data_IF_138198413147
#
_entry.id   IF_138198413147
#
_cell.length_a   1.000
_cell.length_b   1.000
_cell.length_c   1.000
_cell.angle_alpha   90.00
_cell.angle_beta   90.00
_cell.angle_gamma   90.00
#
_symmetry.space_group_name_H-M   'P 1'
#
loop_
_entity.id
_entity.type
_entity.pdbx_description
1 polymer ?
#
# COMPACT_ATOMS: atom_id res chain seq x y z
N UNK A 1 -19.16 0.43 -17.27
CA UNK A 1 -17.74 -0.07 -16.51
C UNK A 1 -17.43 0.29 -15.02
N UNK A 2 -17.53 -0.42 -14.12
CA UNK A 2 -17.44 0.73 -12.55
C UNK A 2 -15.42 0.43 -12.69
N UNK A 3 -14.84 1.71 -12.49
CA UNK A 3 -13.49 1.85 -12.05
C UNK A 3 -13.00 1.25 -10.90
N UNK A 4 -12.42 0.05 -11.19
CA UNK A 4 -11.78 -0.86 -10.01
C UNK A 4 -10.71 0.05 -9.53
N UNK A 5 -10.19 1.70 -9.63
CA UNK A 5 -9.02 1.74 -9.14
C UNK A 5 -9.16 2.26 -7.46
N UNK A 6 -10.19 2.22 -6.92
CA UNK A 6 -10.25 2.33 -4.71
C UNK A 6 -9.26 1.62 -4.34
N UNK A 7 -8.15 0.46 -4.95
CA UNK A 7 -7.70 -0.43 -3.59
C UNK A 7 -6.22 -0.83 -4.65
N UNK A 8 -5.37 0.16 -4.99
CA UNK A 8 -4.55 0.40 -5.43
C UNK A 8 -2.92 0.75 -4.29
N UNK A 9 -3.64 0.66 -2.81
CA UNK A 9 -1.92 0.39 -1.76
C UNK A 9 -1.21 -0.62 -2.45
N UNK A 10 -0.76 -1.14 -3.03
CA UNK A 10 0.73 -1.43 -3.42
C UNK A 10 1.29 -1.46 -1.69
N UNK A 11 0.53 -2.60 -1.06
CA UNK A 11 1.43 -3.03 0.08
C UNK A 11 1.81 -4.00 0.47
N UNK A 12 2.80 -4.65 1.06
CA UNK A 12 3.01 -6.13 2.03
C UNK A 12 3.07 -5.59 3.56
N UNK A 13 2.71 -6.68 3.91
CA UNK A 13 2.62 -6.36 5.56
C UNK A 13 4.66 -7.23 6.29
N UNK A 14 5.24 -6.34 6.74
CA UNK A 14 6.51 -6.63 7.15
C UNK A 14 6.37 -6.77 8.79
N UNK A 15 5.35 -6.18 9.14
CA UNK A 15 5.24 -6.82 11.24
C UNK A 15 4.10 -6.23 11.59
N UNK A 16 3.35 -6.80 12.40
CA UNK A 16 2.50 -6.83 12.96
C UNK A 16 2.34 -6.84 14.66
N UNK A 17 1.52 -5.84 15.62
CA UNK A 17 1.12 -6.57 17.14
C UNK A 17 -0.31 -6.68 17.06
N UNK A 18 -1.04 -7.48 17.49
CA UNK A 18 -2.27 -7.50 17.63
C UNK A 18 -3.02 -6.50 19.00
N UNK A 19 -3.78 -6.26 18.87
CA UNK A 19 -4.54 -5.58 20.23
C UNK A 19 -4.29 -6.55 21.33
N UNK A 20 -3.97 -6.10 22.52
CA UNK A 20 -3.73 -6.81 23.91
C UNK A 20 -5.27 -7.43 24.41
N UNK A 21 -5.07 -8.45 23.62
CA UNK A 21 -6.58 -9.67 24.44
C UNK A 21 -6.51 -9.99 25.14
N UNK A 22 -7.42 -9.88 26.08
CA UNK A 22 -7.63 -10.15 27.32
C UNK A 22 -7.73 -11.56 27.48
N UNK A 23 -7.18 -12.71 27.96
CA UNK A 23 -6.86 -14.24 28.03
C UNK A 23 -8.57 -14.27 29.01
N UNK A 24 -9.77 -14.59 28.00
CA UNK A 24 -10.80 -15.42 29.12
C UNK A 24 -10.31 -16.44 29.46
N UNK A 25 -10.71 -16.59 30.85
CA UNK A 25 -9.92 -17.58 32.10
C UNK A 25 -11.30 -18.91 31.99
N UNK A 26 -11.38 -19.67 31.65
CA UNK A 26 -12.31 -20.88 32.17
C UNK A 26 -11.12 -20.93 33.65
N UNK A 27 -12.46 -21.35 34.72
CA UNK A 27 -12.31 -21.49 36.04
C UNK A 27 -10.77 -22.19 36.52
N UNK A 28 -9.88 -22.54 35.89
CA UNK A 28 -8.67 -23.53 36.99
C UNK A 28 -7.71 -23.23 36.79
N UNK A 29 -7.11 -22.49 36.50
CA UNK A 29 -5.45 -22.21 36.15
C UNK A 29 -5.11 -21.02 37.01
N UNK A 30 -4.27 -21.48 38.20
CA UNK A 30 -3.35 -20.72 38.54
C UNK A 30 -2.35 -20.44 38.21
N UNK A 31 -1.88 -18.70 37.74
CA UNK A 31 -1.33 -18.10 36.96
C UNK A 31 -1.10 -18.24 35.61
N UNK A 32 -2.15 -17.44 35.30
CA UNK A 32 -1.87 -16.65 33.96
C UNK A 32 -0.71 -15.78 33.54
N UNK A 33 0.01 -16.09 32.46
CA UNK A 33 0.97 -15.18 31.95
C UNK A 33 0.59 -13.80 31.72
N UNK A 34 1.19 -12.88 31.76
CA UNK A 34 0.77 -11.69 31.40
C UNK A 34 0.45 -11.46 30.07
N UNK A 35 -0.90 -11.11 29.65
CA UNK A 35 -1.65 -10.66 28.69
C UNK A 35 -0.52 -10.06 27.46
N UNK A 36 -0.22 -10.80 26.57
CA UNK A 36 0.68 -10.02 25.22
C UNK A 36 -0.26 -9.98 24.29
N UNK A 37 0.29 -8.79 23.23
CA UNK A 37 -0.14 -8.61 22.04
C UNK A 37 0.53 -9.95 21.17
N UNK A 38 -0.46 -10.55 20.24
CA UNK A 38 -0.25 -11.59 19.44
C UNK A 38 0.31 -11.35 17.99
N UNK A 39 0.78 -11.48 17.14
CA UNK A 39 0.59 -11.77 16.05
C UNK A 39 -0.93 -11.69 15.07
N UNK A 40 -1.54 -11.55 14.03
CA UNK A 40 -2.31 -11.59 13.18
C UNK A 40 -2.86 -13.22 13.46
N UNK A 41 -1.89 -14.04 13.81
CA UNK A 41 -1.89 -15.34 13.91
C UNK A 41 -1.80 -15.57 15.66
N UNK A 42 -2.88 -16.29 15.92
CA UNK A 42 -2.68 -16.85 17.49
C UNK A 42 -1.76 -17.54 18.47
N UNK A 43 -0.40 -16.65 18.47
CA UNK A 43 0.55 -16.92 19.58
C UNK A 43 1.68 -17.37 19.54
N UNK A 44 2.43 -16.92 18.21
CA UNK A 44 3.60 -17.30 18.14
C UNK A 44 4.44 -16.16 18.36
N UNK A 45 5.58 -16.21 19.38
CA UNK A 45 6.54 -15.45 19.95
C UNK A 45 8.11 -15.53 19.14
N UNK A 46 8.09 -16.65 18.47
CA UNK A 46 9.34 -16.40 17.65
C UNK A 46 9.40 -15.61 16.60
N UNK A 47 9.77 -14.98 16.39
CA UNK A 47 10.14 -13.88 15.84
C UNK A 47 10.89 -13.77 14.54
N UNK A 48 11.36 -14.05 13.50
CA UNK A 48 11.89 -14.56 12.25
C UNK A 48 10.67 -14.64 11.02
N UNK A 49 11.08 -13.43 10.42
CA UNK A 49 11.25 -13.36 8.66
C UNK A 49 12.36 -14.23 8.79
N UNK A 50 12.23 -15.41 9.18
CA UNK A 50 13.13 -15.97 8.74
C UNK A 50 13.68 -16.61 7.45
N UNK A 51 14.24 -15.94 6.69
CA UNK A 51 15.00 -16.57 5.22
C UNK A 51 16.27 -17.39 5.83
N UNK A 52 15.73 -18.80 5.63
CA UNK A 52 16.60 -20.22 5.60
C UNK A 52 16.63 -20.41 4.54
N UNK A 53 18.10 -20.19 3.96
CA UNK A 53 18.18 -21.00 2.29
C UNK A 53 17.06 -20.35 1.58
N UNK A 54 16.76 -18.96 1.42
CA UNK A 54 16.20 -18.47 0.34
C UNK A 54 14.63 -18.96 0.75
N UNK A 55 14.41 -19.76 1.40
CA UNK A 55 13.09 -19.82 1.94
C UNK A 55 12.58 -18.36 2.57
N UNK A 56 11.71 -17.90 2.66
CA UNK A 56 10.87 -17.20 3.29
C UNK A 56 9.95 -17.60 4.15
N UNK A 57 9.43 -17.30 5.13
CA UNK A 57 8.07 -17.78 5.98
C UNK A 57 7.73 -16.26 6.40
N UNK A 58 6.08 -16.47 5.80
CA UNK A 58 5.17 -15.21 5.94
C UNK A 58 3.76 -15.88 7.18
N UNK A 59 3.20 -14.85 7.90
CA UNK A 59 2.02 -15.33 8.28
C UNK A 59 1.25 -15.94 7.60
N UNK A 60 0.95 -17.29 7.61
CA UNK A 60 -0.27 -18.27 7.34
C UNK A 60 0.61 -18.72 5.23
N UNK A 61 1.84 -18.52 5.38
CA UNK A 61 2.57 -18.87 4.21
C UNK A 61 3.93 -19.30 4.18
N UNK A 62 4.78 -20.10 3.38
CA UNK A 62 6.33 -19.82 3.37
C UNK A 62 6.58 -20.39 2.01
N UNK A 63 7.66 -19.89 1.82
CA UNK A 63 8.15 -20.13 0.35
C UNK A 63 9.01 -19.85 -0.16
N UNK A 64 9.56 -20.20 -1.62
CA UNK A 64 10.77 -19.47 -1.99
C UNK A 64 11.28 -20.34 -3.26
N UNK A 65 12.55 -20.13 -3.98
CA UNK A 65 13.25 -18.97 -3.58
C UNK A 65 12.88 -17.41 -3.33
N UNK A 66 11.59 -17.74 -4.60
CA UNK A 66 10.82 -16.13 -4.73
C UNK A 66 9.59 -16.73 -3.70
N UNK A 67 9.08 -15.98 -3.30
CA UNK A 67 7.92 -15.70 -2.36
C UNK A 67 7.14 -14.33 -3.33
N UNK A 68 5.99 -15.06 -3.64
CA UNK A 68 4.88 -13.91 -4.59
C UNK A 68 4.39 -12.90 -3.36
N UNK A 69 4.90 -11.87 -4.11
CA UNK A 69 3.77 -10.85 -3.07
C UNK A 69 2.23 -10.78 -3.63
N UNK A 70 1.34 -10.48 -2.56
CA UNK A 70 -0.30 -11.00 -2.24
C UNK A 70 -0.69 -9.59 -2.39
N UNK A 71 -2.04 -9.20 -3.15
CA UNK A 71 -2.89 -10.47 -3.91
C UNK A 71 -2.08 -11.06 -4.88
N UNK A 72 -2.24 -12.46 -5.19
CA UNK A 72 -1.12 -12.94 -6.07
C UNK A 72 -2.34 -13.91 -7.17
N UNK A 73 -2.14 -13.65 -8.50
CA UNK A 73 -2.84 -14.19 -9.40
C UNK A 73 -1.93 -15.28 -9.93
N UNK A 74 -2.82 -16.71 -10.15
CA UNK A 74 -2.07 -17.73 -10.72
C UNK A 74 -2.72 -17.96 -12.62
N UNK A 75 -1.81 -18.08 -13.29
CA UNK A 75 -1.94 -18.68 -14.86
C UNK A 75 -1.41 -20.00 -15.00
N UNK A 76 -1.83 -20.53 -16.20
CA UNK A 76 -1.31 -21.70 -16.42
C UNK A 76 0.08 -21.82 -17.02
N UNK A 77 0.80 -22.42 -17.27
CA UNK A 77 2.27 -22.97 -17.39
C UNK A 77 2.21 -23.37 -18.97
N UNK A 78 2.36 -23.08 -20.45
CA UNK A 78 2.76 -23.62 -21.61
C UNK A 78 3.21 -24.92 -21.61
N UNK A 79 2.69 -25.41 -22.15
CA UNK A 79 2.46 -27.06 -22.07
C UNK A 79 4.10 -27.73 -22.48
N UNK A 80 4.47 -26.93 -23.31
CA UNK A 80 6.21 -26.96 -23.57
C UNK A 80 6.97 -26.44 -22.36
N UNK A 81 6.54 -25.72 -21.28
CA UNK A 81 7.88 -25.14 -20.66
C UNK A 81 8.52 -26.51 -19.83
N UNK A 82 9.70 -26.20 -19.33
CA UNK A 82 10.50 -27.38 -18.71
C UNK A 82 10.37 -27.39 -17.52
N UNK A 83 9.36 -26.42 -16.67
CA UNK A 83 9.08 -27.37 -15.57
C UNK A 83 7.98 -28.02 -15.62
N UNK A 84 6.81 -27.76 -16.78
CA UNK A 84 5.96 -28.91 -16.96
C UNK A 84 5.88 -29.86 -17.48
N UNK A 85 6.93 -30.20 -18.80
CA UNK A 85 7.69 -31.32 -19.18
C UNK A 85 8.55 -32.26 -17.60
N UNK A 86 9.03 -31.68 -16.72
CA UNK A 86 9.22 -32.53 -15.53
C UNK A 86 8.31 -32.75 -13.90
N UNK A 87 7.16 -32.09 -14.02
CA UNK A 87 6.49 -32.01 -13.13
C UNK A 87 5.34 -33.31 -13.62
N UNK A 88 5.64 -34.92 -13.70
CA UNK A 88 5.28 -35.72 -13.81
C UNK A 88 4.58 -36.09 -12.79
N UNK A 89 3.00 -37.07 -12.63
CA UNK A 89 2.60 -37.64 -11.64
C UNK A 89 3.54 -38.30 -10.49
N UNK A 90 4.32 -38.76 -10.94
CA UNK A 90 5.98 -39.12 -9.75
C UNK A 90 6.13 -38.55 -9.28
N UNK A 91 6.38 -37.06 -9.58
CA UNK A 91 6.98 -35.45 -9.21
C UNK A 91 6.14 -35.38 -8.43
N UNK A 92 4.90 -34.95 -8.40
CA UNK A 92 3.76 -34.62 -7.64
C UNK A 92 3.51 -35.28 -6.16
N UNK A 93 4.14 -36.75 -6.31
CA UNK A 93 3.58 -37.65 -5.54
C UNK A 93 5.25 -37.92 -4.27
N UNK A 94 6.24 -37.65 -4.83
CA UNK A 94 7.35 -37.30 -3.77
C UNK A 94 7.11 -35.66 -3.28
N UNK A 95 6.41 -34.77 -3.57
CA UNK A 95 6.14 -33.31 -3.15
C UNK A 95 5.18 -34.23 -1.90
N UNK A 96 4.34 -34.72 -2.19
CA UNK A 96 2.98 -34.92 -1.50
C UNK A 96 3.91 -36.29 -0.10
N UNK A 97 4.74 -36.75 -0.12
CA UNK A 97 5.30 -37.66 0.68
C UNK A 97 6.03 -36.90 1.79
N UNK A 98 6.56 -35.61 0.94
CA UNK A 98 7.70 -34.61 1.88
C UNK A 98 6.41 -33.92 3.01
N UNK A 99 5.21 -33.42 2.40
CA UNK A 99 4.39 -32.68 3.18
C UNK A 99 3.81 -33.68 4.28
N UNK A 100 3.59 -34.97 4.12
CA UNK A 100 2.94 -36.06 4.64
C UNK A 100 3.70 -35.99 5.88
N UNK A 101 5.18 -36.25 5.56
CA UNK A 101 6.29 -36.46 6.38
C UNK A 101 6.78 -35.42 7.55
N UNK A 102 6.22 -33.83 7.06
CA UNK A 102 5.95 -33.19 8.08
C UNK A 102 4.56 -32.54 8.85
N UNK A 103 3.50 -33.73 8.56
CA UNK A 103 2.44 -33.40 9.30
C UNK A 103 1.89 -31.44 8.11
N UNK A 104 2.13 -31.53 7.19
CA UNK A 104 1.46 -30.62 6.49
C UNK A 104 -0.14 -31.28 5.92
N UNK A 105 -1.30 -30.27 6.90
CA UNK A 105 -2.91 -30.50 5.97
C UNK A 105 -2.71 -30.11 4.98
N UNK A 106 -2.41 -30.27 3.44
CA UNK A 106 -2.62 -30.04 2.37
C UNK A 106 -4.16 -30.41 1.51
N UNK A 107 -4.63 -29.78 0.73
CA UNK A 107 -5.64 -29.82 0.01
C UNK A 107 -5.55 -30.03 -1.35
N UNK A 108 -4.21 -28.91 -1.87
CA UNK A 108 -4.18 -28.92 -3.11
C UNK A 108 -2.81 -28.74 -3.91
N UNK A 109 -1.80 -29.42 -5.02
CA UNK A 109 -0.94 -29.19 -5.30
C UNK A 109 -1.05 -28.66 -6.59
N UNK A 110 -0.68 -27.50 -7.05
CA UNK A 110 -0.36 -27.38 -8.80
C UNK A 110 0.62 -26.29 -9.36
N UNK A 111 1.29 -26.68 -9.82
CA UNK A 111 2.39 -25.79 -10.79
C UNK A 111 1.58 -24.73 -11.87
N UNK A 112 2.13 -23.47 -11.46
CA UNK A 112 0.94 -22.31 -11.85
C UNK A 112 2.23 -21.18 -11.95
N UNK A 113 2.17 -20.35 -13.23
CA UNK A 113 2.68 -19.35 -13.05
C UNK A 113 2.18 -18.23 -11.89
N UNK A 114 2.89 -18.07 -10.84
CA UNK A 114 2.31 -17.30 -9.65
C UNK A 114 2.70 -16.09 -9.94
N UNK A 115 1.70 -15.01 -10.09
CA UNK A 115 2.56 -13.26 -10.16
C UNK A 115 1.44 -12.46 -9.28
N UNK A 116 2.19 -11.38 -8.79
CA UNK A 116 0.93 -10.67 -7.92
C UNK A 116 0.33 -9.77 -8.74
N UNK A 117 -0.92 -9.73 -8.44
CA UNK A 117 -1.91 -8.82 -8.77
C UNK A 117 -1.49 -7.26 -8.74
N UNK A 118 -0.78 -6.74 -8.53
CA UNK A 118 -0.70 -5.21 -8.05
C UNK A 118 1.08 -4.57 -8.30
N UNK A 119 2.10 -5.55 -8.33
CA UNK A 119 3.01 -5.59 -8.72
C UNK A 119 4.15 -6.17 -9.91
N UNK A 120 4.99 -5.46 -10.54
CA UNK A 120 5.49 -5.71 -11.57
C UNK A 120 6.33 -7.03 -10.90
N UNK A 121 6.40 -8.42 -11.14
CA UNK A 121 7.65 -9.65 -10.28
C UNK A 121 8.50 -9.36 -11.52
N UNK A 122 9.37 -8.98 -11.23
CA UNK A 122 10.33 -9.11 -11.91
C UNK A 122 11.24 -10.49 -12.02
N UNK A 123 11.06 -11.27 -10.45
CA UNK A 123 11.33 -12.49 -10.55
C UNK A 123 10.88 -13.93 -11.53
N UNK A 124 11.22 -15.42 -11.65
CA UNK A 124 10.64 -16.29 -11.57
C UNK A 124 10.15 -16.94 -11.48
N UNK A 125 8.28 -16.93 -11.71
CA UNK A 125 7.11 -16.80 -11.42
C UNK A 125 6.50 -18.24 -11.31
N UNK A 126 6.97 -19.54 -12.04
CA UNK A 126 6.78 -20.89 -11.80
C UNK A 126 7.32 -21.48 -10.36
N UNK A 127 5.82 -21.51 -9.88
CA UNK A 127 5.62 -22.05 -8.75
C UNK A 127 4.52 -22.99 -8.03
N UNK A 128 5.29 -24.19 -7.29
CA UNK A 128 4.43 -25.18 -7.30
C UNK A 128 3.68 -24.60 -5.89
N UNK A 129 2.44 -24.14 -6.05
CA UNK A 129 1.75 -23.93 -4.86
C UNK A 129 0.60 -24.95 -4.29
N UNK A 130 1.26 -25.28 -2.86
CA UNK A 130 0.56 -25.62 -2.06
C UNK A 130 -0.77 -25.12 -1.00
N UNK A 131 -2.04 -25.50 -1.09
CA UNK A 131 -2.99 -25.26 -0.52
C UNK A 131 -3.22 -25.78 0.80
N UNK A 132 -2.98 -25.60 1.80
CA UNK A 132 -2.66 -26.29 2.63
C UNK A 132 -3.55 -25.48 4.46
N UNK A 133 -3.99 -25.83 5.44
CA UNK A 133 -4.35 -25.62 6.79
C UNK A 133 -3.62 -25.58 7.85
N UNK A 134 -3.13 -24.26 8.33
CA UNK A 134 -2.01 -23.97 9.00
C UNK A 134 -2.69 -24.21 10.60
N UNK A 135 -2.91 -25.21 11.31
CA UNK A 135 -3.52 -25.56 12.91
C UNK A 135 -2.45 -25.34 14.09
N UNK A 136 -1.17 -25.19 13.63
CA UNK A 136 0.05 -25.28 14.60
C UNK A 136 0.87 -24.09 14.31
N UNK A 137 1.27 -23.47 14.92
CA UNK A 137 2.39 -22.44 14.79
C UNK A 137 3.44 -22.68 15.12
N UNK A 138 4.12 -24.35 14.43
CA UNK A 138 5.30 -24.57 14.33
C UNK A 138 6.07 -24.66 13.15
N UNK A 139 7.17 -25.14 13.22
CA UNK A 139 8.03 -25.22 11.74
C UNK A 139 7.78 -26.29 10.41
N UNK A 140 7.05 -26.70 10.63
CA UNK A 140 6.48 -28.11 9.77
C UNK A 140 6.55 -27.94 8.39
N UNK A 141 5.94 -26.45 8.04
CA UNK A 141 5.92 -25.81 6.52
C UNK A 141 7.21 -25.53 6.49
N UNK A 142 7.78 -24.82 7.34
CA UNK A 142 9.56 -24.49 6.82
C UNK A 142 10.41 -25.45 6.51
N UNK A 143 9.79 -26.31 7.58
CA UNK A 143 11.00 -27.79 6.98
C UNK A 143 10.45 -28.67 5.95
N UNK A 144 9.45 -28.81 5.61
CA UNK A 144 8.70 -29.07 4.41
C UNK A 144 8.92 -28.38 3.05
N UNK A 145 8.59 -27.15 3.33
CA UNK A 145 9.89 -26.40 2.03
C UNK A 145 10.86 -26.31 2.02
N UNK A 146 11.87 -26.72 2.55
CA UNK A 146 13.33 -26.84 2.85
C UNK A 146 13.27 -28.52 1.89
N UNK A 147 13.01 -29.03 2.49
CA UNK A 147 12.96 -30.46 1.86
C UNK A 147 12.76 -30.77 0.35
N UNK A 148 11.49 -30.00 0.24
CA UNK A 148 10.66 -29.52 -1.14
C UNK A 148 12.02 -28.93 -2.15
N UNK A 149 11.96 -28.11 -1.50
CA UNK A 149 13.09 -27.05 -2.47
C UNK A 149 15.08 -27.93 -2.81
N UNK A 150 15.08 -28.50 -1.49
CA UNK A 150 16.36 -29.62 -1.97
C UNK A 150 15.69 -30.77 -2.95
N UNK A 151 14.85 -31.59 -3.25
CA UNK A 151 14.27 -32.16 -4.31
C UNK A 151 14.32 -31.45 -5.68
N UNK A 152 13.86 -29.70 -5.84
CA UNK A 152 13.75 -29.12 -7.18
C UNK A 152 15.35 -29.16 -7.57
N UNK A 153 16.38 -28.96 -6.45
CA UNK A 153 17.72 -29.06 -6.68
C UNK A 153 17.99 -29.92 -7.32
N UNK A 154 18.00 -31.22 -6.79
CA UNK A 154 18.77 -32.32 -7.33
C UNK A 154 18.31 -32.91 -8.33
N UNK A 155 16.29 -32.79 -9.06
CA UNK A 155 15.54 -32.35 -9.93
C UNK A 155 16.43 -31.48 -11.42
N UNK A 156 17.17 -30.34 -11.26
CA UNK A 156 18.12 -29.68 -12.12
C UNK A 156 16.73 -28.47 -12.04
N UNK A 157 15.98 -28.12 -11.24
CA UNK A 157 14.75 -27.41 -11.36
C UNK A 157 15.60 -26.16 -10.56
N UNK A 158 16.41 -25.65 -10.51
CA UNK A 158 16.95 -24.78 -10.15
C UNK A 158 16.19 -23.20 -9.51
N UNK A 159 15.11 -23.04 -10.16
CA UNK A 159 14.90 -21.64 -10.44
C UNK A 159 13.34 -22.25 -10.03
N UNK A 160 12.70 -23.18 -9.78
CA UNK A 160 11.08 -23.31 -9.63
C UNK A 160 11.07 -23.01 -8.21
N UNK A 161 10.04 -22.25 -7.31
CA UNK A 161 9.87 -22.00 -6.53
C UNK A 161 8.73 -23.15 -6.06
N UNK A 162 8.57 -22.73 -4.41
CA UNK A 162 7.47 -24.03 -3.79
C UNK A 162 7.07 -23.17 -3.16
N UNK A 163 5.24 -22.97 -2.49
CA UNK A 163 4.94 -22.23 -2.05
C UNK A 163 3.91 -22.47 -1.44
N UNK A 164 3.58 -22.82 -0.10
CA UNK A 164 2.85 -23.48 1.02
C UNK A 164 2.03 -22.22 1.35
N UNK A 165 0.49 -22.25 1.64
CA UNK A 165 -0.21 -21.20 1.60
C UNK A 165 -1.82 -21.55 2.05
N UNK A 166 -1.91 -21.26 3.27
CA UNK A 166 -3.25 -21.19 4.05
C UNK A 166 -4.17 -20.12 3.15
N UNK A 167 -5.59 -20.22 3.18
CA UNK A 167 -6.47 -19.09 2.41
C UNK A 167 -6.31 -18.38 3.39
N UNK A 168 -6.13 -18.10 4.27
CA UNK A 168 -6.55 -17.10 5.30
C UNK A 168 -5.03 -16.17 4.89
N UNK A 169 -4.11 -16.21 4.61
CA UNK A 169 -3.25 -15.23 3.42
C UNK A 169 -3.68 -14.87 2.78
N UNK A 170 -4.50 -14.97 1.88
CA UNK A 170 -4.89 -14.12 0.53
C UNK A 170 -6.27 -13.62 1.00
N UNK A 171 -6.47 -13.35 2.20
CA UNK A 171 -7.65 -12.65 2.73
C UNK A 171 -7.29 -10.76 2.30
N UNK A 172 -8.44 -10.46 1.80
CA UNK A 172 -8.67 -8.82 1.85
C UNK A 172 -8.65 -8.49 2.93
N UNK A 173 -7.96 -7.47 2.90
CA UNK A 173 -7.74 -6.29 3.94
C UNK A 173 -8.49 -5.13 4.06
N UNK A 174 -9.44 -4.83 4.66
CA UNK A 174 -10.25 -3.80 4.54
C UNK A 174 -9.65 -2.47 5.64
N UNK A 175 -10.06 -1.44 5.30
CA UNK A 175 -9.57 -0.30 5.95
C UNK A 175 -10.96 0.64 6.12
N UNK A 176 -10.67 0.85 7.12
CA UNK A 176 -11.76 2.38 7.82
C UNK A 176 -11.01 3.01 7.97
N UNK A 177 -11.88 4.70 8.35
CA UNK A 177 -11.78 5.55 9.53
C UNK A 177 -11.91 5.24 11.12
N UNK A 178 -10.89 5.51 11.55
CA UNK A 178 -11.26 5.37 13.59
C UNK A 178 -13.17 5.80 13.50
N UNK A 179 -13.60 5.34 14.79
CA UNK A 179 -15.06 5.63 14.91
C UNK A 179 -14.26 6.84 16.26
N UNK A 180 -15.17 7.88 16.64
CA UNK A 180 -14.64 9.34 17.38
C UNK A 180 -14.82 8.57 19.21
N UNK A 181 -15.62 7.01 18.91
CA UNK A 181 -15.80 6.99 20.16
C UNK A 181 -14.44 5.73 20.74
N UNK A 182 -13.79 5.66 19.52
CA UNK A 182 -12.62 5.01 20.01
C UNK A 182 -11.15 5.34 20.68
N UNK A 183 -11.05 5.22 21.38
CA UNK A 183 -10.61 5.81 22.55
C UNK A 183 -8.73 6.95 21.84
N UNK A 184 -7.85 6.06 20.80
CA UNK A 184 -6.84 6.58 20.37
C UNK A 184 -7.40 8.06 19.33
N UNK A 185 -8.84 7.91 18.98
CA UNK A 185 -9.26 9.19 18.05
C UNK A 185 -8.70 10.32 18.56
N UNK A 186 -9.36 10.40 19.56
CA UNK A 186 -9.20 11.36 20.84
C UNK A 186 -7.85 11.82 21.15
N UNK A 187 -6.83 10.96 21.01
CA UNK A 187 -5.81 10.93 21.66
C UNK A 187 -4.61 11.17 20.63
N UNK A 188 -5.37 10.75 19.25
CA UNK A 188 -4.06 10.65 18.29
C UNK A 188 -3.24 11.45 17.57
N UNK A 189 -3.46 13.05 17.73
CA UNK A 189 -2.53 13.98 17.66
C UNK A 189 -1.19 13.76 18.97
N UNK A 190 -1.77 13.69 20.24
CA UNK A 190 -0.43 13.35 20.83
C UNK A 190 0.31 11.88 20.72
N UNK A 191 -0.11 11.14 20.23
CA UNK A 191 0.19 9.71 20.52
C UNK A 191 1.51 9.75 18.75
N UNK A 192 0.46 10.19 17.64
CA UNK A 192 1.36 10.44 16.48
C UNK A 192 3.04 10.87 16.58
N UNK A 193 2.39 12.13 17.42
CA UNK A 193 3.51 12.72 17.94
C UNK A 193 4.88 11.82 18.72
N UNK A 194 4.39 11.31 19.77
CA UNK A 194 5.49 10.39 20.44
C UNK A 194 6.07 9.27 19.33
N UNK A 195 4.97 8.54 18.72
CA UNK A 195 5.24 7.65 17.66
C UNK A 195 6.18 8.41 16.60
N UNK A 196 6.29 9.37 16.20
CA UNK A 196 7.74 10.01 15.07
C UNK A 196 8.84 10.40 16.15
N UNK A 197 8.62 10.70 17.66
CA UNK A 197 10.02 10.26 18.37
C UNK A 197 10.41 9.24 18.28
N UNK A 198 10.00 7.64 18.17
CA UNK A 198 10.29 6.70 18.64
C UNK A 198 10.69 6.31 17.36
N UNK A 199 10.15 6.65 16.06
CA UNK A 199 11.04 6.20 14.69
C UNK A 199 11.69 6.85 13.91
N UNK A 200 12.04 8.21 14.23
CA UNK A 200 12.48 9.63 13.92
C UNK A 200 11.95 9.79 12.76
N UNK A 201 12.85 11.07 11.79
CA UNK A 201 12.27 11.26 10.39
C UNK A 201 12.22 11.32 9.24
N UNK A 202 13.22 9.37 9.16
CA UNK A 202 13.06 9.20 7.96
C UNK A 202 13.24 7.88 7.83
N UNK A 203 13.20 6.77 6.69
CA UNK A 203 13.28 5.98 6.06
C UNK A 203 11.75 5.30 6.48
N UNK A 204 10.60 5.97 6.32
CA UNK A 204 9.23 5.89 6.41
C UNK A 204 8.17 7.04 5.57
N UNK A 205 7.45 6.12 5.00
CA UNK A 205 6.52 6.70 4.06
C UNK A 205 5.23 7.85 4.82
N UNK A 206 4.36 6.48 5.83
CA UNK A 206 3.23 7.34 6.20
C UNK A 206 3.04 6.59 7.37
N UNK A 207 2.60 7.72 8.49
CA UNK A 207 2.05 7.12 9.80
C UNK A 207 0.75 7.61 9.97
N UNK A 208 -0.58 6.51 9.62
CA UNK A 208 -1.91 6.97 9.80
C UNK A 208 -2.60 6.21 10.92
N UNK A 209 -3.84 5.99 11.54
CA UNK A 209 -4.49 5.08 12.10
C UNK A 209 -6.01 5.20 11.66
N UNK A 210 -6.48 3.73 11.55
CA UNK A 210 -7.65 3.35 10.69
C UNK A 210 -7.50 2.15 11.57
N UNK A 211 -9.21 1.79 11.09
CA UNK A 211 -9.48 0.26 11.82
C UNK A 211 -9.51 -0.57 10.15
N UNK A 212 -9.08 -1.63 10.82
CA UNK A 212 -7.90 -1.84 9.56
C UNK A 212 -8.05 -3.98 10.02
N UNK A 213 -8.07 -5.01 9.36
CA UNK A 213 -8.43 -6.02 9.55
C UNK A 213 -9.17 -6.69 8.12
N UNK A 214 -9.15 -8.08 8.05
CA UNK A 214 -9.98 -8.68 7.25
C UNK A 214 -11.56 -9.36 7.26
N UNK A 215 -12.38 -8.25 8.20
CA UNK A 215 -13.83 -8.46 7.98
C UNK A 215 -14.06 -7.47 7.40
N UNK A 216 -15.14 -7.46 6.56
CA UNK A 216 -15.75 -6.47 5.76
C UNK A 216 -16.39 -5.83 6.77
N UNK A 217 -17.35 -6.27 8.02
CA UNK A 217 -17.79 -5.11 8.99
C UNK A 217 -16.33 -4.17 9.62
N UNK A 218 -16.81 -2.79 9.39
CA UNK A 218 -15.66 -1.88 10.02
C UNK A 218 -15.44 -1.82 11.62
N UNK A 219 -16.65 -2.71 12.25
CA UNK A 219 -16.82 -2.34 14.10
C UNK A 219 -16.21 -3.61 14.23
N UNK A 220 -15.64 -4.95 13.55
CA UNK A 220 -14.85 -5.85 14.23
C UNK A 220 -13.60 -6.07 13.76
N UNK A 221 -13.42 -4.50 13.21
CA UNK A 221 -11.56 -4.62 12.66
C UNK A 221 -11.21 -3.51 13.73
N UNK A 222 -9.95 -4.31 14.19
CA UNK A 222 -9.19 -3.32 15.34
C UNK A 222 -9.29 -1.76 14.92
N UNK A 223 -8.92 -0.89 15.79
CA UNK A 223 -8.24 0.75 15.78
C UNK A 223 -6.15 0.12 15.19
N UNK A 224 -5.92 0.55 14.32
CA UNK A 224 -4.63 -0.26 14.03
C UNK A 224 -3.91 1.32 13.67
N UNK A 225 -2.83 1.81 14.51
CA UNK A 225 -1.61 2.35 13.90
C UNK A 225 -0.73 1.69 12.55
N UNK A 226 -0.69 2.23 11.45
CA UNK A 226 -0.50 2.09 10.12
C UNK A 226 0.71 2.89 9.74
N UNK A 227 2.22 2.01 9.94
CA UNK A 227 3.13 2.46 9.54
C UNK A 227 3.19 2.31 7.83
N UNK A 228 3.54 2.72 7.31
CA UNK A 228 4.25 2.40 5.63
C UNK A 228 5.62 2.82 5.61
N UNK A 229 6.79 1.83 5.16
CA UNK A 229 7.65 2.10 4.98
C UNK A 229 8.02 1.62 3.31
N UNK A 230 9.14 2.58 2.59
CA UNK A 230 9.38 2.28 1.27
C UNK A 230 9.36 0.25 1.54
N UNK A 231 9.38 -0.50 -0.15
CA UNK A 231 9.18 -1.37 -0.66
C UNK A 231 10.73 -2.27 -0.51
N UNK A 232 11.67 -0.90 -0.87
CA UNK A 232 13.12 -2.14 -0.75
C UNK A 232 13.56 -1.23 0.82
N UNK A 233 13.04 -1.09 1.91
CA UNK A 233 14.06 -0.65 3.00
C UNK A 233 14.35 -1.67 3.77
N UNK A 234 15.93 -1.54 3.64
CA UNK A 234 16.42 -2.55 4.58
C UNK A 234 16.44 -2.37 6.25
N UNK A 235 15.91 -1.13 6.57
CA UNK A 235 15.45 -1.54 8.12
C UNK A 235 14.71 -2.49 8.09
N UNK A 236 15.24 -2.83 9.68
CA UNK A 236 13.79 -3.84 9.76
C UNK A 236 13.08 -3.33 11.04
N UNK A 237 11.99 -3.29 11.14
CA UNK A 237 11.17 -1.83 11.57
C UNK A 237 10.43 -2.74 13.34
N UNK A 238 10.64 -3.45 13.56
CA UNK A 238 9.96 -4.74 14.37
C UNK A 238 10.35 -4.05 15.77
N UNK A 239 11.70 -3.60 16.32
CA UNK A 239 12.34 -3.08 17.48
C UNK A 239 11.07 -1.98 17.42
N UNK A 240 11.07 -0.80 16.64
CA UNK A 240 10.00 0.25 16.44
C UNK A 240 8.96 0.10 16.73
N UNK A 241 8.18 -0.94 15.89
CA UNK A 241 6.73 -1.66 16.36
C UNK A 241 6.52 -1.53 17.47
N UNK A 242 7.48 -2.80 18.02
CA UNK A 242 7.61 -3.14 19.31
C UNK A 242 7.56 -2.07 20.76
N UNK A 243 8.62 -0.54 20.61
CA UNK A 243 8.46 0.25 21.14
C UNK A 243 6.77 1.06 20.96
N UNK A 244 6.34 1.66 19.90
CA UNK A 244 4.93 1.72 19.56
C UNK A 244 3.86 1.16 20.16
N UNK A 245 4.19 -0.29 20.32
CA UNK A 245 3.26 -1.05 21.05
C UNK A 245 3.44 -0.83 22.81
N UNK A 246 4.51 -0.62 23.34
CA UNK A 246 4.79 -0.36 24.75
C UNK A 246 3.76 1.14 24.82
N UNK A 247 4.55 1.96 24.14
CA UNK A 247 3.81 3.70 24.07
C UNK A 247 2.78 3.20 24.10
N UNK A 248 1.29 2.08 23.23
CA UNK A 248 0.13 2.89 23.00
C UNK A 248 -0.41 1.77 24.67
N UNK A 249 0.28 1.04 24.72
CA UNK A 249 0.21 0.09 25.90
C UNK A 249 -0.10 0.86 27.70
N UNK A 250 1.42 1.61 27.70
CA UNK A 250 1.04 2.79 28.42
C UNK A 250 0.21 3.61 29.04
N UNK A 251 0.06 4.17 27.96
CA UNK A 251 -1.18 5.24 27.46
C UNK A 251 -2.82 4.79 27.56
N UNK A 252 -3.20 3.30 27.93
CA UNK A 252 -3.64 2.61 28.05
C UNK A 252 -4.77 2.30 26.76
N UNK A 253 -4.02 2.16 25.27
CA UNK A 253 -4.60 1.93 24.17
C UNK A 253 -4.62 0.75 24.10
N UNK A 254 -4.29 -0.44 24.64
CA UNK A 254 -4.65 -1.65 24.20
C UNK A 254 -5.17 -2.36 23.21
N UNK A 255 -6.33 -1.71 22.91
CA UNK A 255 -7.51 -2.01 21.54
C UNK A 255 -6.87 -2.01 20.76
N UNK A 256 -5.58 -1.32 20.55
CA UNK A 256 -5.07 -0.32 19.38
C UNK A 256 -4.08 -1.77 18.58
N UNK A 257 -4.04 -2.04 17.78
CA UNK A 257 -3.16 -2.79 16.96
C UNK A 257 -1.49 -1.62 15.94
N UNK A 258 -0.88 -2.69 16.08
CA UNK A 258 0.14 -1.62 15.02
C UNK A 258 0.64 -2.94 13.85
N UNK A 259 0.40 -2.14 12.85
CA UNK A 259 0.93 -2.57 11.43
C UNK A 259 2.10 -1.73 10.93
N UNK A 260 2.87 -2.71 10.70
CA UNK A 260 4.08 -1.94 9.22
C UNK A 260 4.06 -2.76 8.51
N UNK A 261 3.66 -1.97 7.34
CA UNK A 261 3.49 -1.98 5.63
C UNK A 261 4.80 -1.79 4.97
N UNK A 262 5.25 -2.54 3.80
CA UNK A 262 6.01 -2.10 2.58
C UNK A 262 5.20 -1.92 1.94
N UNK A 263 5.16 -0.43 0.95
CA UNK A 263 4.64 -0.25 0.22
C UNK A 263 5.34 1.19 -0.70
N UNK A 264 4.78 1.31 -1.59
CA UNK A 264 5.02 2.81 -2.45
C UNK A 264 4.36 3.74 -2.03
N UNK A 265 4.56 4.94 -2.18
CA UNK A 265 4.15 6.09 -2.07
C UNK A 265 4.04 6.41 -3.38
N UNK A 266 3.09 6.36 -4.57
CA UNK A 266 3.17 7.17 -5.51
C UNK A 266 3.22 8.95 -5.65
N UNK A 267 3.85 9.29 -5.55
CA UNK A 267 4.10 10.46 -5.15
C UNK A 267 4.58 11.27 -6.57
N UNK A 268 3.96 11.91 -7.53
CA UNK A 268 4.03 12.36 -8.93
C UNK A 268 5.24 12.89 -8.90
N UNK A 269 6.10 13.51 -7.81
CA UNK A 269 7.41 13.30 -8.40
C UNK A 269 8.32 12.66 -8.45
N UNK A 270 8.43 11.16 -7.99
CA UNK A 270 8.84 9.71 -7.91
C UNK A 270 9.01 9.24 -9.54
N UNK A 271 8.27 10.18 -10.08
CA UNK A 271 8.09 9.92 -11.77
C UNK A 271 9.10 11.74 -12.04
N UNK A 272 10.57 10.94 -12.88
CA UNK A 272 11.13 12.06 -13.31
C UNK A 272 10.34 13.40 -13.88
N UNK A 273 10.32 14.33 -13.15
CA UNK A 273 9.71 15.51 -12.85
C UNK A 273 9.98 16.12 -13.99
N UNK A 274 11.74 15.89 -14.71
CA UNK A 274 12.24 16.24 -15.76
C UNK A 274 11.72 15.66 -17.32
N UNK A 275 11.15 14.51 -16.99
CA UNK A 275 10.64 13.99 -17.87
C UNK A 275 9.08 13.62 -17.77
N UNK A 276 8.04 13.96 -16.90
CA UNK A 276 6.52 14.21 -17.08
C UNK A 276 6.09 15.16 -18.14
N UNK A 277 6.18 14.97 -18.92
CA UNK A 277 5.40 15.64 -20.52
C UNK A 277 3.87 15.51 -19.54
N UNK A 278 3.13 16.73 -19.56
CA UNK A 278 1.74 16.91 -19.68
C UNK A 278 1.37 16.09 -20.64
N UNK A 279 0.53 14.83 -20.86
CA UNK A 279 0.02 13.98 -21.93
C UNK A 279 -0.26 15.37 -23.32
N UNK A 280 -0.17 15.03 -23.98
CA UNK A 280 -0.52 15.33 -25.40
C UNK A 280 -1.88 15.83 -25.33
N UNK A 281 -2.82 15.30 -24.69
CA UNK A 281 -4.47 15.47 -24.44
C UNK A 281 -4.42 16.26 -22.62
N UNK A 282 -3.32 16.85 -22.58
CA UNK A 282 -3.58 17.69 -21.21
C UNK A 282 -4.34 19.32 -21.17
N UNK A 283 -4.24 19.47 -22.41
CA UNK A 283 -5.32 20.88 -23.42
C UNK A 283 -6.46 20.30 -23.68
N UNK A 284 -7.24 19.27 -23.66
CA UNK A 284 -8.31 18.72 -23.65
C UNK A 284 -9.32 19.77 -22.69
N UNK A 285 -10.39 20.56 -23.05
CA UNK A 285 -11.79 20.98 -21.96
C UNK A 285 -11.92 20.52 -21.01
N UNK A 286 -11.98 18.93 -20.93
CA UNK A 286 -12.20 18.68 -19.72
C UNK A 286 -11.60 18.15 -18.57
N UNK A 287 -11.76 18.49 -17.44
CA UNK A 287 -10.75 18.84 -16.41
C UNK A 287 -10.53 17.21 -16.10
N UNK A 288 -9.24 16.71 -16.28
CA UNK A 288 -8.54 14.83 -15.99
C UNK A 288 -7.96 14.99 -14.43
N UNK A 289 -8.50 13.78 -14.07
CA UNK A 289 -7.83 13.32 -12.58
C UNK A 289 -6.08 12.88 -12.87
N UNK A 290 -5.58 13.55 -11.76
CA UNK A 290 -3.90 13.45 -11.28
C UNK A 290 -3.58 14.28 -12.36
N UNK A 291 -3.86 15.73 -12.89
CA UNK A 291 -3.27 16.71 -14.00
C UNK A 291 -3.57 17.90 -12.93
N UNK A 292 -2.36 18.48 -13.12
CA UNK A 292 -1.93 19.81 -13.02
C UNK A 292 -3.51 20.63 -12.61
N UNK A 293 -3.27 21.59 -11.69
CA UNK A 293 -4.19 22.29 -11.29
C UNK A 293 -4.04 23.77 -10.36
N UNK A 294 -4.23 24.84 -10.58
CA UNK A 294 -3.85 26.04 -9.95
C UNK A 294 -4.66 27.20 -10.47
N UNK A 295 -4.34 28.15 -9.56
CA UNK A 295 -5.16 29.05 -9.78
C UNK A 295 -5.45 29.90 -11.10
N UNK A 296 -5.89 30.51 -11.86
CA UNK A 296 -6.39 30.89 -13.28
C UNK A 296 -5.53 31.90 -13.50
N UNK A 297 -4.47 32.00 -14.69
CA UNK A 297 -3.19 32.57 -14.63
C UNK A 297 -2.48 32.95 -13.99
N UNK A 298 -2.26 31.95 -12.99
CA UNK A 298 -1.22 32.06 -12.01
C UNK A 298 -0.23 31.58 -12.15
N UNK A 299 1.15 32.04 -11.96
CA UNK A 299 2.32 31.11 -11.99
C UNK A 299 3.09 30.70 -10.61
N UNK A 300 1.97 31.16 -9.75
CA UNK A 300 3.10 31.09 -8.69
C UNK A 300 2.62 29.71 -7.72
N UNK A 301 1.54 28.67 -8.37
CA UNK A 301 1.30 27.28 -7.42
C UNK A 301 0.72 26.49 -8.40
N UNK A 302 0.62 24.95 -7.92
CA UNK A 302 -0.01 24.30 -9.04
C UNK A 302 0.00 22.74 -8.02
N UNK A 303 -1.01 22.28 -8.15
CA UNK A 303 -0.97 20.69 -7.57
C UNK A 303 -1.69 20.00 -8.07
N UNK A 304 -2.28 18.64 -8.40
CA UNK A 304 -2.71 17.44 -8.40
C UNK A 304 -4.13 17.79 -8.62
N UNK A 305 -5.05 17.63 -9.19
CA UNK A 305 -6.61 17.46 -9.55
C UNK A 305 -7.20 16.04 -9.03
N UNK A 306 -7.71 15.81 -7.48
CA UNK A 306 -7.51 14.66 -7.13
C UNK A 306 -8.42 13.72 -7.53
N UNK A 307 -9.29 14.31 -9.02
CA UNK A 307 -10.33 13.59 -9.24
C UNK A 307 -12.03 14.47 -9.17
N UNK A 308 -12.87 13.88 -9.59
CA UNK A 308 -14.52 14.22 -9.50
C UNK A 308 -14.84 13.28 -8.42
N UNK A 309 -16.17 14.06 -7.17
CA UNK A 309 -16.66 13.19 -6.51
C UNK A 309 -18.10 13.54 -7.14
N UNK A 310 -19.24 12.43 -6.65
CA UNK A 310 -20.68 13.01 -7.24
C UNK A 310 -21.56 13.04 -6.13
N UNK A 311 -21.88 14.33 -5.60
CA UNK A 311 -22.76 14.24 -4.24
C UNK A 311 -24.57 14.56 -4.10
N UNK A 312 -24.95 13.52 -3.78
CA UNK A 312 -26.38 13.60 -3.88
C UNK A 312 -26.90 14.57 -2.60
N UNK A 313 -27.70 15.57 -3.02
CA UNK A 313 -28.02 16.58 -2.81
C UNK A 313 -29.35 16.37 -1.86
N UNK A 314 -30.29 15.86 -2.66
CA UNK A 314 -31.68 15.39 -1.86
C UNK A 314 -31.72 14.70 -2.65
N UNK A 315 -32.01 13.34 -1.21
CA UNK A 315 -32.54 11.66 -1.67
C UNK A 315 -33.95 11.78 -2.55
N UNK A 316 -34.36 12.94 -2.20
CA UNK A 316 -36.28 13.23 -2.82
C UNK A 316 -36.24 13.60 -4.17
N UNK A 317 -35.35 14.05 -5.06
CA UNK A 317 -35.22 14.73 -5.87
C UNK A 317 -34.01 14.06 -6.71
N UNK A 318 -33.40 13.29 -6.96
CA UNK A 318 -32.19 12.33 -7.20
C UNK A 318 -31.00 13.44 -8.01
N UNK A 319 -31.21 14.78 -7.07
CA UNK A 319 -30.27 15.24 -7.91
C UNK A 319 -28.94 15.66 -7.10
N UNK A 320 -27.86 14.85 -8.12
CA UNK A 320 -26.64 14.78 -7.73
C UNK A 320 -25.59 16.09 -8.11
N UNK A 321 -24.84 16.30 -8.26
CA UNK A 321 -23.78 17.06 -8.08
C UNK A 321 -22.19 17.09 -8.25
N UNK A 322 -21.75 17.38 -9.31
CA UNK A 322 -20.60 16.73 -9.25
C UNK A 322 -19.30 17.97 -8.75
N UNK A 323 -18.99 17.29 -7.92
CA UNK A 323 -17.54 18.47 -7.45
C UNK A 323 -16.01 18.19 -8.11
N UNK A 324 -15.41 19.25 -8.07
CA UNK A 324 -13.96 18.65 -8.02
C UNK A 324 -12.77 18.66 -6.97
N UNK A 325 -12.03 17.93 -6.49
CA UNK A 325 -11.04 18.14 -5.71
C UNK A 325 -10.29 18.02 -5.11
N UNK A 326 -9.40 19.02 -5.18
CA UNK A 326 -8.50 19.09 -4.72
C UNK A 326 -7.93 20.22 -3.60
N UNK A 327 -5.85 20.04 -3.30
CA UNK A 327 -5.80 20.56 -1.84
C UNK A 327 -5.98 22.38 -2.14
N UNK A 328 -6.47 22.99 -1.16
CA UNK A 328 -7.07 23.97 -1.18
C UNK A 328 -6.00 25.23 -1.13
N UNK A 329 -4.43 24.77 -0.54
CA UNK A 329 -3.79 25.76 -0.80
C UNK A 329 -3.13 25.79 -2.11
N UNK A 330 -3.67 25.20 -2.36
CA UNK A 330 -3.17 24.95 -4.77
C UNK A 330 -3.67 25.99 -4.87
N UNK A 331 -5.28 26.33 -4.91
CA UNK A 331 -6.16 26.85 -5.84
C UNK A 331 -6.30 28.10 -4.78
N UNK A 332 -6.22 29.00 -3.67
CA UNK A 332 -6.32 29.95 -2.81
C UNK A 332 -5.77 31.27 -3.72
N UNK A 333 -6.42 31.79 -3.74
CA UNK A 333 -6.31 33.35 -4.52
C UNK A 333 -5.07 33.40 -4.06
N UNK A 334 -3.96 34.01 -4.76
CA UNK A 334 -2.54 34.74 -5.09
C UNK A 334 -3.05 36.34 -4.22
N UNK A 335 -2.77 36.37 -2.97
CA UNK A 335 -2.82 37.86 -1.66
C UNK A 335 -1.78 38.55 -2.26
N UNK A 336 -0.79 39.07 -3.15
CA UNK A 336 0.10 39.57 -3.85
C UNK A 336 0.17 41.07 -2.80
N UNK A 337 1.37 41.65 -2.62
CA UNK A 337 1.51 43.15 -2.15
C UNK A 337 0.22 43.95 -2.86
N UNK A 338 -0.28 44.53 -3.80
CA UNK A 338 -1.30 44.80 -4.46
C UNK A 338 -2.89 44.14 -4.44
N UNK A 339 -2.75 43.37 -3.71
CA UNK A 339 -4.48 42.15 -3.30
C UNK A 339 -5.20 43.21 -2.92
N UNK A 340 -6.29 43.38 -3.09
CA UNK A 340 -7.95 44.25 -2.34
C UNK A 340 -6.99 43.64 -1.14
N UNK A 341 -7.61 44.82 0.30
CA UNK A 341 -7.27 44.30 1.68
C UNK A 341 -9.04 43.38 1.84
N UNK A 342 -9.45 43.40 1.10
CA UNK A 342 -10.81 42.64 1.50
C UNK A 342 -10.56 41.51 1.05
N UNK A 343 -9.30 41.23 0.12
CA UNK A 343 -9.36 39.73 -0.54
C UNK A 343 -8.43 38.92 0.61
N UNK A 344 -7.57 39.51 1.29
CA UNK A 344 -6.57 39.05 1.88
C UNK A 344 -7.66 38.40 3.29
N UNK A 345 -8.60 39.30 3.69
CA UNK A 345 -9.57 39.49 4.86
C UNK A 345 -10.41 37.96 4.46
N UNK A 346 -10.75 37.98 3.56
CA UNK A 346 -12.29 36.80 2.83
C UNK A 346 -10.94 35.70 2.88
N UNK A 347 -9.27 35.26 2.35
CA UNK A 347 -8.26 34.97 2.35
C UNK A 347 -8.65 33.44 3.92
N UNK A 348 -8.31 34.80 4.58
CA UNK A 348 -8.10 34.84 6.15
C UNK A 348 -9.44 33.64 6.57
N UNK A 349 -10.57 34.56 6.53
CA UNK A 349 -12.21 33.64 7.02
C UNK A 349 -11.71 32.35 6.15
N UNK A 350 -11.67 32.08 4.93
CA UNK A 350 -11.74 30.87 4.21
C UNK A 350 -10.55 30.07 5.14
N UNK A 351 -9.57 30.19 5.41
CA UNK A 351 -8.98 29.15 6.06
C UNK A 351 -9.12 28.54 7.10
N UNK A 352 -9.49 29.64 8.14
CA UNK A 352 -10.36 29.36 9.61
C UNK A 352 -12.05 28.47 9.33
N UNK A 353 -13.01 29.25 8.46
CA UNK A 353 -14.32 28.66 8.43
C UNK A 353 -14.37 27.73 7.34
N UNK A 354 -14.06 27.73 5.99
CA UNK A 354 -14.05 27.12 5.13
C UNK A 354 -15.03 28.20 4.06
N UNK A 355 -15.02 27.61 2.68
CA UNK A 355 -15.76 29.00 1.82
C UNK A 355 -16.50 28.05 0.90
N UNK A 356 -17.74 28.55 0.73
CA UNK A 356 -19.24 28.03 0.45
C UNK A 356 -18.80 28.37 -0.93
N UNK A 357 -19.77 27.90 -2.00
CA UNK A 357 -19.80 27.68 -2.91
C UNK A 357 -20.41 29.27 -3.78
N UNK A 358 -21.16 29.71 -3.35
CA UNK A 358 -21.83 31.11 -3.29
C UNK A 358 -20.54 32.21 -2.99
N UNK A 359 -19.86 32.04 -1.70
CA UNK A 359 -19.02 32.87 -1.68
C UNK A 359 -17.31 32.23 -2.95
N UNK A 360 -16.97 31.47 -3.18
CA UNK A 360 -16.19 31.09 -4.35
C UNK A 360 -16.83 32.11 -5.55
N UNK A 361 -18.04 32.01 -5.92
CA UNK A 361 -19.08 32.77 -6.80
C UNK A 361 -18.95 33.80 -6.84
N UNK A 362 -18.67 34.90 -5.83
CA UNK A 362 -18.42 35.99 -5.53
C UNK A 362 -17.35 36.83 -5.48
N UNK A 363 -16.09 35.39 -5.24
CA UNK A 363 -14.64 36.02 -5.05
C UNK A 363 -14.35 35.72 -6.39
N UNK A 364 -14.94 35.06 -7.78
CA UNK A 364 -14.36 34.58 -9.34
C UNK A 364 -13.11 34.19 -8.98
N UNK A 365 -13.40 33.07 -8.05
CA UNK A 365 -12.48 32.25 -8.41
C UNK A 365 -12.46 31.23 -9.39
N UNK A 366 -11.73 31.46 -9.91
CA UNK A 366 -11.07 30.59 -11.76
C UNK A 366 -10.13 29.41 -11.39
N UNK A 367 -9.75 28.36 -12.04
CA UNK A 367 -8.88 27.67 -11.90
C UNK A 367 -8.78 27.43 -13.44
N UNK A 368 -7.46 26.58 -13.93
CA UNK A 368 -6.74 26.28 -14.69
C UNK A 368 -6.42 24.96 -14.57
N UNK A 369 -6.17 24.25 -15.54
CA UNK A 369 -5.99 22.88 -15.64
C UNK A 369 -5.23 22.49 -17.09
N UNK A 370 -4.01 22.73 -17.38
CA UNK A 370 -3.00 22.35 -16.51
C UNK A 370 -2.77 23.61 -15.61
N UNK A 371 -2.44 23.92 -14.57
CA UNK A 371 -1.74 25.02 -14.27
C UNK A 371 -0.81 25.51 -15.16
N UNK A 372 -0.58 27.57 -15.06
CA UNK A 372 -0.57 27.84 -16.29
C UNK A 372 1.20 27.87 -15.75
N UNK A 373 1.50 27.56 -13.94
CA UNK A 373 2.83 27.15 -14.19
C UNK A 373 3.79 26.09 -15.04
N UNK A 374 2.96 25.24 -15.07
CA UNK A 374 3.16 23.87 -15.13
C UNK A 374 3.40 24.04 -17.03
N UNK A 375 2.26 24.53 -17.53
CA UNK A 375 1.95 24.86 -18.96
C UNK A 375 3.32 25.54 -19.16
N UNK A 376 3.75 26.94 -18.52
CA UNK A 376 4.93 27.70 -19.26
C UNK A 376 5.99 26.85 -19.01
N UNK A 377 6.59 25.90 -17.49
CA UNK A 377 7.59 25.03 -17.98
C UNK A 377 7.48 24.00 -19.15
N UNK A 378 6.19 23.98 -19.70
CA UNK A 378 6.05 22.57 -20.71
C UNK A 378 6.45 23.64 -21.92
N UNK A 379 6.09 24.32 -22.38
CA UNK A 379 6.34 25.50 -22.97
C UNK A 379 7.88 25.92 -23.27
N UNK A 380 8.68 26.07 -22.51
CA UNK A 380 10.37 26.22 -21.88
C UNK A 380 11.00 24.95 -22.42
N UNK A 381 10.83 24.03 -21.87
CA UNK A 381 11.15 22.19 -22.51
C UNK A 381 11.04 22.48 -23.87
N UNK A 382 9.58 22.48 -24.58
CA UNK A 382 9.62 22.49 -25.77
C UNK A 382 10.57 22.75 -26.65
N UNK A 383 11.00 24.56 -26.44
CA UNK A 383 11.70 25.38 -26.91
C UNK A 383 12.89 24.88 -26.55
N UNK A 384 13.89 24.64 -25.55
CA UNK A 384 14.80 24.53 -25.73
C UNK A 384 15.29 22.60 -25.92
N UNK A 385 14.09 22.04 -26.37
CA UNK A 385 14.13 20.49 -27.03
C UNK A 385 13.99 21.17 -28.80
N UNK A 386 13.34 21.94 -29.35
CA UNK A 386 13.52 22.24 -30.37
C UNK A 386 15.21 23.29 -30.99
N UNK A 387 15.29 23.83 -30.10
CA UNK A 387 16.81 24.21 -30.35
C UNK A 387 18.12 23.23 -30.08
N UNK A 388 17.85 22.32 -29.75
CA UNK A 388 18.53 21.32 -29.36
C UNK A 388 19.04 20.61 -30.91
N UNK A 389 17.70 20.04 -31.22
CA UNK A 389 17.60 19.60 -32.32
C UNK A 389 17.90 19.79 -34.10
N UNK A 390 17.68 21.77 -33.77
CA UNK A 390 18.46 22.32 -34.61
C UNK A 390 19.77 22.36 -34.50
N UNK A 391 20.78 22.51 -33.86
CA UNK A 391 21.87 22.46 -33.40
C UNK A 391 22.62 20.53 -33.83
N UNK A 392 22.03 19.29 -33.53
CA UNK A 392 22.41 18.95 -34.15
C UNK A 392 22.19 18.72 -36.04
N UNK A 393 20.69 19.13 -36.34
CA UNK A 393 20.59 18.75 -38.03
C UNK A 393 22.02 20.20 -38.36
N UNK A 394 22.24 21.01 -37.94
CA UNK A 394 23.55 21.96 -38.45
C UNK A 394 25.06 21.16 -38.06
N UNK A 395 25.07 20.40 -37.16
CA UNK A 395 26.05 19.07 -36.94
C UNK A 395 26.58 18.16 -38.05
N UNK A 396 25.53 18.03 -38.63
CA UNK A 396 25.20 16.52 -39.49
C UNK A 396 25.21 16.85 -40.87
N UNK A 397 25.18 18.53 -41.11
CA UNK A 397 24.83 18.84 -42.58
C UNK A 397 26.56 19.63 -42.99
N UNK A 398 27.44 19.62 -41.68
CA UNK A 398 28.98 19.72 -42.15
C UNK A 398 29.82 18.06 -42.08
N UNK A 399 29.45 17.51 -42.58
CA UNK A 399 30.41 15.46 -42.50
C UNK A 399 30.08 15.63 -44.37
#
# INVERSE_FOLDING_TARGET
MVSKRRAMNRSSEDCYASPLVPILIGPSQRRSPPPKRQKRTSGSSSDSDEIVNGIRAEDFRVGGPYLCNIPAVNSDLPQGHPAVQKYTPHFEKEITNRLDRHSVDWKSLRLVDRRSERYEDSGKTETVVVSATRDKLDNSWLKACLEIRSFFLLQGLFTLNIEIIDKRASLEMYTFPTFEYDKIHAKWNEISSRILQIIGTEGWLTLKCFRRGTNPDREDNPPTVLLTVPIDSTKRWKAERDRISDLLDSENLREVAVEVLRGALWRMADVDLTSDVLPDNAWEMNAQLGMSIGPHASDYSGSTFGGFLELLLCPKTDEWLKFGVTCYQCVEPECGKNAPQQLVKDVELWREKGMSTKMAKKANILIDQPALKDHQARMRMTEENKKGWSEIDSSVSFS
#
